data_IF_275122914413
#
_entry.id   IF_275122914413
#
_cell.length_a   1.000
_cell.length_b   1.000
_cell.length_c   1.000
_cell.angle_alpha   90.00
_cell.angle_beta   90.00
_cell.angle_gamma   90.00
#
_symmetry.space_group_name_H-M   'P 1'
#
loop_
_entity.id
_entity.type
_entity.pdbx_description
1 polymer ?
#
# COMPACT_ATOMS: atom_id res chain seq x y z
N UNK A 1 18.83 -6.30 0.53
CA UNK A 1 19.39 -7.00 1.67
C UNK A 1 18.40 -6.54 2.84
N UNK A 2 17.91 -7.48 3.48
CA UNK A 2 16.34 -6.86 4.91
C UNK A 2 17.71 -6.85 5.93
N UNK A 3 17.34 -5.87 7.01
CA UNK A 3 18.33 -6.17 8.04
C UNK A 3 17.53 -6.85 9.11
N UNK A 4 18.28 -7.46 10.10
CA UNK A 4 17.46 -8.59 10.95
C UNK A 4 17.16 -7.96 11.86
N UNK A 5 17.37 -6.65 11.87
CA UNK A 5 16.11 -5.55 13.28
C UNK A 5 15.04 -4.99 12.71
N UNK A 6 14.63 -5.07 11.36
CA UNK A 6 13.76 -4.54 10.84
C UNK A 6 12.72 -5.50 10.21
N UNK A 7 11.47 -4.82 10.92
CA UNK A 7 10.23 -5.74 10.68
C UNK A 7 9.75 -5.39 9.26
N UNK A 8 8.85 -6.88 8.99
CA UNK A 8 8.34 -6.70 7.35
C UNK A 8 7.18 -5.17 7.60
N UNK A 9 7.17 -5.04 6.76
CA UNK A 9 5.85 -4.36 6.67
C UNK A 9 5.45 -3.93 4.96
N UNK A 10 3.96 -3.55 5.15
CA UNK A 10 3.35 -3.69 3.76
C UNK A 10 2.59 -2.22 4.23
N UNK A 11 2.33 -1.41 2.82
CA UNK A 11 2.01 0.26 3.26
C UNK A 11 1.91 0.85 1.63
N UNK A 12 0.30 1.25 1.74
CA UNK A 12 -0.46 1.93 0.83
C UNK A 12 -0.34 3.00 0.32
N UNK A 13 0.04 3.49 -0.25
CA UNK A 13 0.18 5.22 -0.78
C UNK A 13 -0.77 6.01 -1.59
N UNK A 14 -1.25 6.73 -1.57
CA UNK A 14 -1.88 7.46 -2.47
C UNK A 14 -1.52 8.46 -2.68
N UNK A 15 -1.01 9.35 -4.08
CA UNK A 15 -0.32 10.85 -4.37
C UNK A 15 -1.72 11.45 -4.53
N UNK A 16 -1.54 12.62 -3.69
CA UNK A 16 -2.34 13.72 -4.08
C UNK A 16 -1.77 14.97 -4.50
N UNK A 17 -1.80 16.00 -4.57
CA UNK A 17 -1.58 17.23 -5.30
C UNK A 17 0.62 16.77 -5.49
N UNK A 18 0.41 16.14 -6.10
CA UNK A 18 2.05 15.74 -6.25
C UNK A 18 3.07 15.18 -5.14
N UNK A 19 1.97 15.02 -3.80
CA UNK A 19 2.75 14.40 -2.73
C UNK A 19 2.33 12.91 -2.43
N UNK A 20 2.68 11.95 -2.23
CA UNK A 20 2.35 11.06 -1.51
C UNK A 20 2.23 10.95 0.18
N UNK A 21 1.34 10.32 0.36
CA UNK A 21 0.59 10.11 1.65
C UNK A 21 0.54 8.61 1.98
N UNK A 22 0.61 8.44 2.76
CA UNK A 22 0.60 6.96 3.36
C UNK A 22 -0.71 7.00 3.72
N UNK A 23 -1.62 5.69 3.52
CA UNK A 23 -2.74 5.62 3.68
C UNK A 23 -2.94 4.50 4.71
N UNK A 24 -2.37 3.31 4.73
CA UNK A 24 -2.52 2.11 4.94
C UNK A 24 -1.25 1.77 5.76
N UNK A 25 -0.40 1.12 6.49
CA UNK A 25 0.46 0.38 6.92
C UNK A 25 0.75 -0.61 7.90
N UNK A 26 0.79 -1.44 7.16
CA UNK A 26 0.53 -2.87 8.22
C UNK A 26 2.37 -3.72 8.57
N UNK A 27 2.60 -3.48 9.90
CA UNK A 27 3.73 -4.08 10.33
C UNK A 27 4.07 -5.09 10.95
N UNK A 28 4.49 -6.05 9.99
CA UNK A 28 4.78 -7.45 11.02
C UNK A 28 5.70 -7.50 11.51
N UNK A 29 5.18 -7.54 13.19
CA UNK A 29 7.14 -7.59 13.91
C UNK A 29 7.48 -8.97 13.87
N UNK A 30 8.67 -9.22 13.71
CA UNK A 30 9.71 -10.19 14.22
C UNK A 30 9.50 -11.47 15.38
N UNK A 31 9.06 -10.52 16.17
CA UNK A 31 8.51 -11.07 17.47
C UNK A 31 7.21 -11.50 17.69
N UNK A 32 6.51 -12.45 18.17
CA UNK A 32 4.65 -12.83 17.95
C UNK A 32 4.17 -12.16 18.59
N UNK A 33 4.45 -10.50 19.40
CA UNK A 33 3.60 -9.99 20.57
C UNK A 33 3.07 -9.16 19.78
N UNK A 34 1.47 -8.82 19.24
CA UNK A 34 1.00 -8.05 18.25
C UNK A 34 -0.28 -8.97 17.04
N UNK A 35 -0.73 -8.02 16.67
CA UNK A 35 -1.62 -8.58 15.50
C UNK A 35 -0.30 -8.55 14.24
N UNK A 36 -0.27 -10.08 14.02
CA UNK A 36 0.36 -10.24 12.47
C UNK A 36 -0.78 -10.87 11.56
N UNK A 37 -0.96 -10.37 10.41
CA UNK A 37 -1.94 -10.89 9.72
C UNK A 37 -1.14 -11.64 9.02
N UNK A 38 -2.01 -12.86 8.86
CA UNK A 38 -1.01 -14.46 8.39
C UNK A 38 -0.61 -14.09 6.51
N UNK A 39 -1.53 -13.18 5.77
CA UNK A 39 -1.01 -12.45 4.94
C UNK A 39 -1.16 -11.05 4.77
N UNK A 40 -0.54 -10.71 4.97
CA UNK A 40 -0.63 -9.02 4.93
C UNK A 40 -1.07 -8.44 3.33
N UNK A 41 -1.04 -9.32 2.39
CA UNK A 41 -1.39 -9.03 1.41
C UNK A 41 -3.14 -8.97 0.75
N UNK A 42 -4.08 -10.07 1.53
CA UNK A 42 -5.41 -10.27 1.73
C UNK A 42 -5.56 -8.35 2.90
N UNK A 43 -5.22 -8.39 3.53
CA UNK A 43 -5.41 -6.89 4.43
C UNK A 43 -5.68 -5.64 3.21
N UNK A 44 -4.93 -5.67 2.53
CA UNK A 44 -4.39 -4.60 1.04
C UNK A 44 -5.29 -4.75 0.57
N UNK A 45 -6.23 -5.95 -0.18
CA UNK A 45 -6.73 -6.60 -0.88
C UNK A 45 -8.19 -5.66 -0.39
N UNK A 46 -8.57 -6.13 0.96
CA UNK A 46 -9.72 -5.73 1.48
C UNK A 46 -9.71 -4.45 1.79
N UNK A 47 -8.74 -4.02 2.32
CA UNK A 47 -8.61 -2.51 2.50
C UNK A 47 -8.72 -1.51 1.12
N UNK A 48 -8.56 -2.18 -0.21
CA UNK A 48 -8.81 -1.81 -1.75
C UNK A 48 -9.93 -1.16 -1.88
N UNK A 49 -10.43 -3.00 -1.30
CA UNK A 49 -11.84 -2.76 -1.36
C UNK A 49 -12.56 -1.95 -1.02
N UNK A 50 -12.68 -1.79 0.22
CA UNK A 50 -13.11 -0.89 1.08
C UNK A 50 -12.66 0.52 0.52
N UNK A 51 -11.98 1.02 0.19
CA UNK A 51 -11.99 2.42 -0.72
C UNK A 51 -12.72 2.33 -2.05
N UNK A 52 -13.18 1.63 -2.55
CA UNK A 52 -13.75 1.26 -3.73
C UNK A 52 -12.35 1.51 -4.83
N UNK A 53 -11.19 1.00 -4.69
CA UNK A 53 -10.41 1.17 -5.47
C UNK A 53 -10.91 0.33 -7.00
N UNK A 54 -11.03 0.54 -7.98
CA UNK A 54 -11.16 -0.47 -9.31
C UNK A 54 -9.88 -0.81 -9.62
N UNK A 55 -9.92 -1.42 -10.88
CA UNK A 55 -8.67 -2.71 -11.42
C UNK A 55 -7.90 -1.70 -11.81
N UNK A 56 -6.37 -1.86 -11.98
CA UNK A 56 -5.61 -0.85 -12.44
C UNK A 56 -6.24 -0.39 -13.69
N UNK A 57 -5.34 0.95 -13.88
CA UNK A 57 -5.23 1.59 -15.03
C UNK A 57 -3.90 0.74 -16.35
N UNK A 58 -4.78 0.92 -17.27
CA UNK A 58 -3.80 0.60 -18.33
C UNK A 58 -2.58 1.48 -18.48
N UNK A 59 -1.14 1.43 -19.12
CA UNK A 59 0.14 2.00 -18.25
C UNK A 59 -0.64 3.23 -19.01
N UNK A 60 -0.55 3.56 -20.41
CA UNK A 60 -0.86 4.78 -20.54
C UNK A 60 -1.99 5.23 -20.43
N UNK A 61 -3.15 5.28 -19.97
CA UNK A 61 -4.31 5.88 -19.11
C UNK A 61 -3.83 6.58 -18.14
N UNK A 62 -3.09 5.72 -17.32
CA UNK A 62 -2.55 5.80 -16.02
C UNK A 62 -1.08 7.14 -16.22
N UNK A 63 -0.60 7.08 -17.13
CA UNK A 63 0.13 8.36 -17.53
C UNK A 63 -0.35 9.35 -17.77
N UNK A 64 -1.60 9.64 -18.63
CA UNK A 64 -2.86 10.52 -18.64
C UNK A 64 -3.47 11.03 -17.38
N UNK A 65 -3.55 10.46 -16.76
CA UNK A 65 -4.29 10.57 -15.72
C UNK A 65 -3.36 11.23 -14.16
N UNK A 66 -2.06 10.86 -14.04
CA UNK A 66 -1.10 11.37 -13.67
C UNK A 66 -0.34 12.96 -14.60
N UNK A 67 -0.08 12.96 -15.60
CA UNK A 67 0.16 14.38 -15.73
C UNK A 67 -1.16 14.94 -15.95
N UNK A 68 -2.63 14.74 -15.64
CA UNK A 68 -3.33 16.09 -15.40
C UNK A 68 -3.62 16.25 -13.81
N UNK A 69 -2.73 15.45 -13.29
CA UNK A 69 -2.83 15.97 -11.78
C UNK A 69 -1.37 16.74 -11.09
N UNK A 70 -1.15 17.48 -11.91
CA UNK A 70 0.59 18.20 -12.00
C UNK A 70 0.09 19.94 -10.83
#
# INVERSE_FOLDING_TARGET
>A
MKRPDQPDFVSVACRNAGRWQTQLAIVTPESGEGFAPALSLETVDAYLTSIGAGAPLEAEAEKKALAGRK
#
